data_IF_666745570076
#
_entry.id   IF_666745570076
#
_cell.length_a   1.000
_cell.length_b   1.000
_cell.length_c   1.000
_cell.angle_alpha   90.00
_cell.angle_beta   90.00
_cell.angle_gamma   90.00
#
_symmetry.space_group_name_H-M   'P 1'
#
loop_
_entity.id
_entity.type
_entity.pdbx_description
1 polymer ?
#
# COMPACT_ATOMS: atom_id res chain seq x y z
N UNK A 1 19.51 -1.63 1.44
CA UNK A 1 18.21 -1.99 1.38
C UNK A 1 18.02 -3.34 2.47
N UNK A 2 17.43 -3.80 3.69
CA UNK A 2 17.38 -5.42 3.30
C UNK A 2 16.82 -6.34 2.63
N UNK A 3 17.18 -7.16 2.38
CA UNK A 3 17.00 -8.60 0.98
C UNK A 3 15.63 -8.65 0.50
N UNK A 4 14.63 -8.54 2.33
CA UNK A 4 13.28 -9.01 1.85
C UNK A 4 12.54 -7.69 1.40
N UNK A 5 13.07 -6.51 1.02
CA UNK A 5 12.73 -5.19 0.45
C UNK A 5 13.08 -5.25 -0.78
N UNK A 6 14.10 -5.83 -1.41
CA UNK A 6 14.49 -5.91 -2.45
C UNK A 6 13.34 -6.65 -3.84
N UNK A 7 12.41 -7.21 -2.98
CA UNK A 7 11.78 -7.77 -4.02
C UNK A 7 9.71 -6.91 -3.72
N UNK A 8 9.72 -5.79 -3.14
CA UNK A 8 8.54 -5.19 -3.34
C UNK A 8 8.39 -4.65 -4.20
N UNK A 9 7.24 -4.37 -5.08
CA UNK A 9 6.96 -3.94 -6.11
C UNK A 9 7.52 -3.10 -7.21
N UNK A 10 7.32 -1.93 -5.48
CA UNK A 10 8.27 -0.75 -5.80
C UNK A 10 9.35 -0.16 -5.94
N UNK A 11 10.10 -1.14 -5.55
CA UNK A 11 11.34 -0.84 -5.89
C UNK A 11 12.08 -1.77 -6.93
N UNK A 12 11.41 -3.07 -7.63
CA UNK A 12 11.58 -3.32 -8.79
C UNK A 12 10.97 -2.87 -10.27
N UNK A 13 10.37 -1.73 -9.77
CA UNK A 13 9.85 -1.07 -11.23
C UNK A 13 10.76 0.69 -11.15
N UNK A 14 10.73 0.93 -12.40
CA UNK A 14 11.26 2.62 -12.89
C UNK A 14 10.08 3.37 -13.31
N UNK A 15 8.56 3.27 -13.11
CA UNK A 15 7.76 4.23 -14.08
C UNK A 15 7.86 5.52 -12.51
N UNK A 16 7.53 4.88 -11.25
CA UNK A 16 7.44 5.74 -10.07
C UNK A 16 8.14 5.82 -9.49
N UNK A 17 8.48 7.16 -8.67
CA UNK A 17 9.17 7.28 -7.93
C UNK A 17 9.19 6.34 -6.27
N UNK A 18 10.22 5.36 -6.04
CA UNK A 18 10.20 4.57 -4.80
C UNK A 18 9.74 5.57 -3.46
N UNK A 19 8.91 5.37 -2.63
CA UNK A 19 8.77 5.80 -0.94
C UNK A 19 10.05 6.43 -0.46
N UNK A 20 11.07 5.56 -0.64
CA UNK A 20 12.56 6.43 -0.41
C UNK A 20 12.48 7.98 -0.55
N UNK A 21 12.09 8.14 -1.91
CA UNK A 21 12.19 9.42 -2.38
C UNK A 21 11.46 10.38 -2.33
N UNK A 22 10.28 9.74 -1.50
CA UNK A 22 8.99 10.71 -1.09
C UNK A 22 8.79 11.08 0.04
N UNK A 23 10.19 10.56 0.73
CA UNK A 23 9.91 11.38 2.02
C UNK A 23 10.29 9.82 2.96
N UNK A 24 10.07 8.48 2.27
CA UNK A 24 10.39 7.49 3.10
C UNK A 24 9.47 6.88 3.87
N UNK A 25 9.02 5.62 4.57
CA UNK A 25 8.46 4.96 5.42
C UNK A 25 8.38 6.25 6.61
N UNK A 26 6.80 6.34 6.70
CA UNK A 26 6.43 7.47 7.72
C UNK A 26 6.35 8.44 7.43
N UNK A 27 6.76 8.62 6.20
CA UNK A 27 7.01 10.52 6.08
C UNK A 27 6.04 10.40 4.40
N UNK A 28 6.21 9.46 3.55
CA UNK A 28 5.68 9.86 2.25
C UNK A 28 4.22 10.20 1.70
N UNK A 29 3.36 9.50 2.75
CA UNK A 29 2.39 10.63 2.53
C UNK A 29 2.07 11.96 2.90
N UNK A 30 2.65 12.76 2.94
CA UNK A 30 2.72 14.09 2.98
C UNK A 30 3.43 14.55 1.54
N UNK A 31 4.07 14.07 0.84
CA UNK A 31 4.07 14.37 -0.10
C UNK A 31 3.48 14.34 -1.52
N UNK A 32 2.85 15.35 -2.13
CA UNK A 32 1.65 15.13 -3.01
C UNK A 32 2.12 14.50 -4.20
N UNK A 33 3.44 14.37 -4.18
CA UNK A 33 3.69 13.23 -5.41
C UNK A 33 3.25 11.56 -5.53
N UNK A 34 2.91 11.67 -3.95
CA UNK A 34 2.91 9.67 -2.88
C UNK A 34 1.00 9.89 -3.90
N UNK A 35 0.38 10.62 -4.03
CA UNK A 35 -0.63 10.40 -4.29
C UNK A 35 -1.02 10.36 -5.88
N UNK A 36 -1.27 9.16 -6.77
CA UNK A 36 -1.40 9.34 -8.12
C UNK A 36 -2.94 8.52 -8.24
N UNK A 37 -3.36 9.55 -9.32
CA UNK A 37 -4.66 9.45 -9.74
C UNK A 37 -4.82 8.79 -11.24
N UNK A 38 -6.11 8.07 -11.41
CA UNK A 38 -6.39 8.35 -13.10
C UNK A 38 -5.69 9.09 -14.07
N UNK A 39 -5.59 10.76 -13.16
CA UNK A 39 -5.41 11.72 -13.97
C UNK A 39 -3.82 12.03 -13.72
N UNK A 40 -2.87 11.15 -13.62
CA UNK A 40 -1.50 10.93 -13.32
C UNK A 40 -0.77 11.32 -14.54
N UNK A 41 0.05 11.91 -15.23
CA UNK A 41 0.48 11.78 -16.48
C UNK A 41 1.17 10.31 -16.60
N UNK A 42 1.70 9.56 -15.88
CA UNK A 42 2.40 8.15 -16.38
C UNK A 42 0.92 7.31 -16.32
N UNK A 43 -0.26 7.54 -16.06
CA UNK A 43 -1.44 6.85 -16.33
C UNK A 43 -1.79 6.54 -17.88
N UNK A 44 -1.11 5.60 -18.26
CA UNK A 44 -0.80 5.47 -19.46
C UNK A 44 -0.15 3.73 -20.52
N UNK A 45 -0.47 3.68 -21.63
CA UNK A 45 -0.35 1.82 -21.48
C UNK A 45 1.59 1.92 -22.14
N UNK A 46 1.93 2.92 -22.12
CA UNK A 46 3.40 2.37 -21.83
C UNK A 46 3.70 2.33 -20.72
N UNK A 47 3.54 3.02 -19.77
CA UNK A 47 3.82 2.96 -18.42
C UNK A 47 3.01 1.55 -17.65
N UNK A 48 1.96 1.05 -18.23
CA UNK A 48 1.59 -0.23 -17.99
C UNK A 48 2.63 -1.00 -18.24
N UNK A 49 2.90 -1.33 -19.67
CA UNK A 49 3.93 -2.21 -20.36
C UNK A 49 4.76 -2.18 -19.81
N UNK A 50 5.47 -1.21 -19.58
CA UNK A 50 6.83 -0.58 -18.47
C UNK A 50 6.56 -1.50 -16.97
N UNK A 51 6.11 -1.37 -16.46
CA UNK A 51 5.75 -2.28 -14.96
C UNK A 51 5.46 -3.68 -14.91
N UNK A 52 4.61 -3.77 -16.18
CA UNK A 52 4.62 -5.72 -16.39
C UNK A 52 5.86 -5.75 -16.53
N UNK A 53 6.98 -5.35 -17.20
CA UNK A 53 8.18 -5.66 -18.14
C UNK A 53 9.22 -5.71 -16.78
N UNK A 54 8.92 -4.59 -15.77
CA UNK A 54 9.63 -4.46 -14.55
C UNK A 54 9.06 -5.65 -13.74
N UNK A 55 7.74 -6.13 -13.34
CA UNK A 55 7.96 -7.37 -12.64
C UNK A 55 7.57 -8.44 -12.75
N UNK A 56 7.33 -9.21 -14.38
CA UNK A 56 7.51 -9.71 -14.73
C UNK A 56 8.62 -11.07 -14.50
N UNK A 57 9.50 -10.26 -14.00
CA UNK A 57 10.69 -11.35 -13.24
C UNK A 57 10.71 -12.03 -11.89
N UNK A 58 9.62 -11.48 -11.60
CA UNK A 58 9.49 -11.60 -9.74
C UNK A 58 8.41 -12.38 -9.87
N UNK A 59 7.74 -12.48 -10.78
CA UNK A 59 6.16 -13.69 -10.88
C UNK A 59 6.66 -15.27 -11.16
N UNK A 60 7.84 -15.35 -11.41
CA UNK A 60 7.94 -16.79 -12.31
C UNK A 60 8.37 -17.72 -11.28
N UNK A 61 7.97 -18.79 -11.32
CA UNK A 61 8.17 -20.13 -10.65
C UNK A 61 6.86 -20.59 -10.37
N UNK A 62 5.90 -19.94 -10.17
CA UNK A 62 4.67 -20.43 -9.68
C UNK A 62 3.62 -21.36 -10.94
N UNK A 63 4.38 -21.98 -11.64
CA UNK A 63 3.45 -22.87 -12.27
C UNK A 63 1.74 -23.33 -12.17
N UNK A 64 1.38 -22.68 -12.91
CA UNK A 64 -0.56 -22.87 -13.38
C UNK A 64 -0.98 -21.37 -12.81
N UNK A 65 -0.37 -20.51 -11.44
CA UNK A 65 -0.90 -19.59 -11.82
C UNK A 65 -1.76 -18.44 -12.13
N UNK A 66 -2.98 -18.26 -11.72
CA UNK A 66 -3.86 -17.75 -12.76
C UNK A 66 -3.92 -15.82 -12.15
N UNK A 67 -3.15 -15.40 -11.49
CA UNK A 67 -3.27 -14.15 -11.04
C UNK A 67 -1.74 -13.63 -10.83
N UNK A 68 -1.23 -12.16 -11.33
CA UNK A 68 -0.43 -11.93 -10.71
C UNK A 68 -0.56 -11.02 -9.83
N UNK A 69 0.33 -10.82 -8.96
CA UNK A 69 0.48 -9.90 -7.53
C UNK A 69 1.58 -9.42 -7.45
N UNK A 70 1.27 -8.39 -6.98
CA UNK A 70 2.74 -7.49 -6.47
C UNK A 70 2.02 -7.03 -5.64
N UNK A 71 3.44 -6.73 -4.26
CA UNK A 71 2.87 -6.15 -2.84
C UNK A 71 3.75 -4.69 -2.65
N UNK A 72 2.91 -3.79 -2.45
CA UNK A 72 3.21 -2.15 -1.81
C UNK A 72 2.81 -1.82 -1.00
N UNK A 73 3.11 -1.48 0.12
CA UNK A 73 1.62 -0.17 1.03
C UNK A 73 1.78 0.85 0.70
N UNK A 74 2.81 1.71 -0.17
CA UNK A 74 1.93 2.45 -0.87
C UNK A 74 1.45 2.77 -1.71
N UNK A 75 0.86 1.71 -2.32
CA UNK A 75 0.12 1.46 -3.43
C UNK A 75 -1.45 1.92 -3.25
N UNK A 76 -1.53 2.02 -2.18
CA UNK A 76 -3.03 2.30 -1.31
C UNK A 76 -3.37 3.54 -1.98
N UNK A 77 -1.96 4.82 -1.90
CA UNK A 77 -2.10 6.26 -2.54
C UNK A 77 -2.45 6.13 -3.87
N UNK A 78 -1.87 4.93 -4.90
CA UNK A 78 -1.63 4.68 -5.97
C UNK A 78 -2.83 4.02 -6.88
N UNK A 79 -3.88 3.76 -5.95
CA UNK A 79 -4.35 2.41 -6.68
C UNK A 79 -5.78 2.49 -7.24
N UNK A 80 -5.93 4.34 -7.64
CA UNK A 80 -6.94 5.05 -8.61
C UNK A 80 -5.84 4.90 -9.96
N UNK A 81 -4.31 5.53 -9.84
CA UNK A 81 -3.42 5.01 -10.36
C UNK A 81 -3.39 3.78 -10.93
N UNK A 82 -3.44 2.91 -10.80
CA UNK A 82 -2.77 1.14 -10.92
C UNK A 82 -3.81 1.04 -11.58
N UNK A 83 -5.63 1.16 -11.12
CA UNK A 83 -6.46 0.79 -11.68
C UNK A 83 -6.58 1.49 -13.40
N UNK A 84 -6.30 2.53 -13.43
CA UNK A 84 -6.24 3.09 -14.89
C UNK A 84 -5.49 2.58 -15.56
N UNK A 85 -3.98 1.69 -15.08
CA UNK A 85 -2.76 1.16 -15.90
C UNK A 85 -3.73 -0.46 -16.18
N UNK A 86 -4.45 -0.72 -14.67
CA UNK A 86 -5.42 -2.55 -15.50
C UNK A 86 -6.75 -2.11 -15.11
N UNK A 87 -7.57 -2.04 -15.43
CA UNK A 87 -9.14 -1.82 -15.22
C UNK A 87 -9.64 -2.74 -14.03
N UNK A 88 -9.05 -4.42 -14.61
CA UNK A 88 -9.76 -4.99 -13.96
C UNK A 88 -8.27 -6.30 -12.57
N UNK A 89 -7.87 -4.63 -12.24
CA UNK A 89 -6.69 -5.37 -11.21
C UNK A 89 -7.97 -5.12 -9.99
N UNK A 90 -7.45 -5.78 -9.03
CA UNK A 90 -8.20 -5.90 -7.54
C UNK A 90 -6.96 -5.35 -6.55
N UNK A 91 -7.52 -4.59 -5.70
CA UNK A 91 -6.67 -3.39 -4.75
C UNK A 91 -7.26 -4.29 -3.26
N UNK A 92 -6.41 -5.05 -2.82
CA UNK A 92 -6.52 -5.24 -1.23
C UNK A 92 -5.58 -4.61 -0.30
N UNK A 93 -6.33 -3.63 0.28
CA UNK A 93 -5.85 -3.42 0.97
C UNK A 93 -5.83 -3.52 3.07
N UNK A 94 -4.58 -3.43 3.56
CA UNK A 94 -4.52 -3.84 4.38
C UNK A 94 -4.38 -3.02 5.84
N UNK A 95 -5.35 -2.43 6.65
CA UNK A 95 -5.59 -1.71 7.45
C UNK A 95 -5.48 -2.21 8.89
N UNK A 96 -4.82 -1.55 9.83
CA UNK A 96 -4.26 -1.82 11.05
C UNK A 96 -4.40 -0.27 11.85
N UNK A 97 -4.85 -0.70 13.16
CA UNK A 97 -4.62 0.62 14.05
C UNK A 97 -2.78 1.21 13.94
N UNK A 98 -3.93 2.58 14.04
CA UNK A 98 -2.62 3.64 13.92
C UNK A 98 -1.50 3.67 14.76
N UNK A 99 -1.78 3.43 15.94
CA UNK A 99 -0.63 3.63 16.94
C UNK A 99 0.12 2.64 17.17
N UNK A 100 -0.40 1.01 16.72
CA UNK A 100 0.41 -0.57 16.60
C UNK A 100 0.83 0.05 15.36
N UNK A 101 0.91 0.58 13.92
CA UNK A 101 1.17 1.22 12.91
C UNK A 101 2.81 2.12 13.20
N UNK A 102 2.41 2.91 14.22
CA UNK A 102 3.60 4.04 14.23
C UNK A 102 4.69 3.41 15.70
N UNK A 103 4.28 2.08 16.17
CA UNK A 103 5.34 1.27 16.37
C UNK A 103 5.76 0.61 16.10
N UNK A 104 5.30 0.28 15.17
CA UNK A 104 5.91 -0.90 14.09
C UNK A 104 6.98 0.24 13.32
N UNK A 105 6.92 0.87 12.98
CA UNK A 105 7.45 2.18 12.35
C UNK A 105 8.82 2.56 12.49
N UNK A 106 8.59 2.76 14.21
CA UNK A 106 9.63 3.32 15.19
C UNK A 106 10.61 2.29 15.39
N UNK A 107 9.82 0.88 15.23
CA UNK A 107 10.88 -0.31 15.55
C UNK A 107 11.61 -0.54 14.35
N UNK A 108 10.77 -0.21 13.21
CA UNK A 108 11.66 -0.72 12.09
C UNK A 108 12.64 0.54 11.50
N UNK A 109 12.17 1.49 11.68
CA UNK A 109 13.39 2.96 11.27
C UNK A 109 14.46 2.78 12.20
N UNK A 110 14.48 2.44 13.85
CA UNK A 110 15.14 2.19 14.78
C UNK A 110 16.01 0.96 14.01
N UNK A 111 15.68 -0.24 13.83
CA UNK A 111 16.48 -1.24 13.20
C UNK A 111 16.97 -0.85 11.96
N UNK A 112 17.23 0.31 10.92
CA UNK A 112 17.45 0.27 9.90
C UNK A 112 18.19 1.53 9.50
N UNK A 113 18.52 2.29 10.68
CA UNK A 113 19.77 3.84 10.51
C UNK A 113 18.86 4.76 10.94
N UNK A 114 17.51 4.87 11.35
CA UNK A 114 16.82 5.92 12.12
C UNK A 114 17.34 6.22 13.61
N UNK A 115 18.39 5.19 14.30
CA UNK A 115 18.86 5.46 15.44
C UNK A 115 17.86 5.15 16.40
N UNK A 116 18.22 6.20 17.57
CA UNK A 116 17.01 6.34 18.80
C UNK A 116 16.04 7.15 18.29
N UNK A 117 16.54 8.39 18.15
CA UNK A 117 16.01 9.08 17.23
C UNK A 117 14.27 8.47 17.10
N UNK A 118 14.38 7.79 15.82
CA UNK A 118 13.34 7.14 15.14
C UNK A 118 12.07 6.61 16.27
N UNK A 119 12.88 6.19 17.62
CA UNK A 119 12.25 5.27 18.59
C UNK A 119 11.75 6.51 19.22
N UNK A 120 11.56 8.02 18.94
CA UNK A 120 11.32 9.24 20.25
C UNK A 120 9.76 9.21 20.21
N UNK A 121 8.98 9.60 21.13
CA UNK A 121 7.93 9.49 21.36
C UNK A 121 7.35 10.39 19.99
N UNK A 122 7.92 11.80 20.08
CA UNK A 122 8.27 12.69 18.74
C UNK A 122 7.92 11.55 17.58
N UNK A 123 8.76 10.98 17.07
CA UNK A 123 8.79 9.84 15.89
C UNK A 123 7.26 9.49 15.97
N UNK A 124 7.00 8.51 17.16
CA UNK A 124 5.71 7.61 17.20
C UNK A 124 3.95 8.55 16.53
N UNK A 125 4.54 9.95 16.91
CA UNK A 125 3.00 10.58 16.99
C UNK A 125 3.58 11.15 15.38
N UNK A 126 4.37 11.24 14.86
CA UNK A 126 4.61 12.01 13.18
C UNK A 126 3.86 10.13 12.34
N UNK A 127 4.68 9.02 12.77
CA UNK A 127 4.43 7.75 12.04
C UNK A 127 2.48 8.03 11.86
N UNK A 128 1.99 8.54 13.74
CA UNK A 128 0.56 8.30 13.68
C UNK A 128 -0.05 9.41 12.58
N UNK A 129 0.55 9.93 12.24
CA UNK A 129 -0.20 11.27 11.26
C UNK A 129 0.19 11.25 9.83
N UNK A 130 1.61 10.32 9.36
CA UNK A 130 1.38 10.08 8.10
C UNK A 130 0.05 8.80 7.76
N UNK A 131 0.43 8.07 9.19
CA UNK A 131 -0.75 7.14 8.94
C UNK A 131 -2.76 7.40 8.31
N UNK A 132 -2.88 8.33 9.20
CA UNK A 132 -3.96 9.28 9.15
C UNK A 132 -4.25 9.98 7.95
N UNK A 133 -2.92 10.59 7.95
CA UNK A 133 -2.69 11.07 6.02
C UNK A 133 -3.09 10.33 5.06
N UNK A 134 -2.54 9.10 4.98
CA UNK A 134 -2.44 8.10 3.95
C UNK A 134 -3.86 7.53 3.91
N UNK A 135 -4.49 7.37 5.31
CA UNK A 135 -6.28 7.25 5.42
C UNK A 135 -7.08 7.36 5.06
N UNK A 136 -6.85 9.17 5.20
CA UNK A 136 -7.96 10.05 4.64
C UNK A 136 -7.93 10.20 3.29
N UNK A 137 -6.38 10.40 2.41
CA UNK A 137 -6.37 10.34 0.76
C UNK A 137 -6.94 9.11 0.37
N UNK A 138 -7.18 7.61 1.08
CA UNK A 138 -7.68 6.43 0.68
C UNK A 138 -9.19 6.81 0.52
N UNK A 139 -9.65 6.69 2.01
CA UNK A 139 -10.87 7.08 2.18
C UNK A 139 -11.69 8.18 1.33
N UNK A 140 -11.23 9.42 0.52
CA UNK A 140 -11.40 10.12 -0.52
C UNK A 140 -11.73 9.28 -1.64
N UNK A 141 -10.21 8.74 -1.96
CA UNK A 141 -10.41 7.76 -3.51
C UNK A 141 -11.19 6.21 -2.85
N UNK A 142 -11.79 5.94 -2.10
CA UNK A 142 -12.64 4.56 -2.34
C UNK A 142 -13.73 4.95 -3.24
N UNK A 143 -14.43 5.92 -3.53
CA UNK A 143 -15.02 6.20 -4.14
C UNK A 143 -15.08 5.90 -6.05
N UNK A 144 -13.53 6.18 -6.43
CA UNK A 144 -13.59 5.80 -7.23
C UNK A 144 -12.52 4.84 -7.68
N UNK A 145 -12.70 3.43 -6.76
CA UNK A 145 -12.04 2.31 -7.25
C UNK A 145 -13.14 1.51 -6.76
N UNK A 146 -13.06 0.29 -8.12
CA UNK A 146 -13.96 -0.48 -8.36
C UNK A 146 -13.91 -1.56 -7.70
N UNK A 147 -12.57 -2.04 -7.87
CA UNK A 147 -12.23 -3.33 -6.83
C UNK A 147 -11.65 -3.52 -6.08
N UNK A 148 -11.97 -2.51 -4.97
CA UNK A 148 -11.25 -2.45 -3.63
C UNK A 148 -11.25 -3.56 -2.34
N UNK A 149 -10.84 -4.05 -1.89
CA UNK A 149 -11.42 -4.71 -0.31
C UNK A 149 -10.32 -3.92 1.13
N UNK A 150 -11.33 -3.61 1.81
CA UNK A 150 -10.22 -3.51 2.87
C UNK A 150 -10.52 -4.62 4.03
N UNK A 151 -9.25 -4.86 4.81
CA UNK A 151 -8.75 -5.82 5.05
C UNK A 151 -8.75 -4.92 7.13
N UNK A 152 -9.34 -5.64 7.89
CA UNK A 152 -8.75 -4.92 9.12
C UNK A 152 -7.72 -5.98 9.91
N UNK A 153 -6.26 -5.90 10.19
CA UNK A 153 -5.58 -6.82 10.48
C UNK A 153 -6.11 -7.15 11.80
N UNK A 154 -6.75 -6.90 13.06
CA UNK A 154 -6.78 -6.99 14.24
C UNK A 154 -7.75 -8.22 14.02
N UNK A 155 -8.85 -8.07 13.10
CA UNK A 155 -10.04 -9.18 12.78
C UNK A 155 -9.49 -10.01 12.05
N UNK A 156 -8.77 -9.80 11.35
CA UNK A 156 -8.39 -11.06 10.59
C UNK A 156 -7.33 -12.02 11.56
N UNK A 157 -6.50 -11.37 11.85
CA UNK A 157 -5.92 -11.64 13.33
C UNK A 157 -6.03 -12.68 14.24
N UNK A 158 -7.48 -11.83 14.43
CA UNK A 158 -8.19 -12.91 16.01
C UNK A 158 -8.99 -14.01 15.16
N UNK A 159 -9.42 -14.42 13.97
CA UNK A 159 -10.43 -15.16 13.24
C UNK A 159 -9.84 -15.80 12.36
N UNK A 160 -8.58 -16.16 12.00
CA UNK A 160 -7.62 -16.84 10.55
C UNK A 160 -8.39 -17.83 10.33
N UNK A 161 -9.10 -17.87 9.13
CA UNK A 161 -9.77 -18.86 7.84
C UNK A 161 -8.54 -19.98 7.11
N UNK A 162 -8.93 -20.62 7.07
CA UNK A 162 -8.03 -21.74 6.56
C UNK A 162 -8.17 -21.59 4.94
N UNK A 163 -9.36 -20.79 4.67
CA UNK A 163 -9.14 -20.61 3.36
C UNK A 163 -8.88 -19.50 3.03
N UNK A 164 -8.48 -18.22 3.77
CA UNK A 164 -8.10 -17.12 3.27
C UNK A 164 -9.44 -15.98 2.93
N UNK A 165 -10.01 -16.67 3.60
CA UNK A 165 -11.79 -15.94 3.63
C UNK A 165 -12.02 -14.52 5.12
N UNK A 166 -11.73 -13.85 4.53
CA UNK A 166 -12.15 -12.61 6.22
C UNK A 166 -13.71 -12.74 6.82
N UNK A 167 -13.11 -12.93 7.84
CA UNK A 167 -14.24 -13.24 9.38
C UNK A 167 -14.87 -12.08 8.99
N UNK A 168 -16.38 -11.83 8.73
CA UNK A 168 -17.53 -11.41 8.89
C UNK A 168 -17.55 -9.63 8.08
N UNK A 169 -16.37 -9.26 8.00
CA UNK A 169 -16.35 -7.61 7.30
C UNK A 169 -15.45 -7.48 6.42
N UNK A 170 -15.86 -8.03 5.25
CA UNK A 170 -15.62 -7.09 4.02
C UNK A 170 -15.93 -5.90 3.82
N UNK A 171 -15.43 -4.86 3.83
CA UNK A 171 -16.00 -3.26 3.57
C UNK A 171 -15.82 -3.86 1.56
N UNK A 172 -17.11 -4.12 1.34
CA UNK A 172 -16.73 -3.93 -0.32
C UNK A 172 -17.19 -2.47 -0.27
N UNK A 173 -16.51 -1.86 -1.93
CA UNK A 173 -16.71 -0.63 -2.42
C UNK A 173 -18.22 -0.36 -3.06
N UNK A 174 -19.53 -0.36 -2.50
CA UNK A 174 -20.97 -0.45 -2.96
C UNK A 174 -21.29 0.63 -2.51
N UNK A 175 -21.26 1.62 -2.39
CA UNK A 175 -22.66 2.61 -1.78
C UNK A 175 -23.17 2.82 -0.54
N UNK A 176 -22.76 2.41 0.77
CA UNK A 176 -23.20 2.34 2.12
C UNK A 176 -21.45 2.80 2.64
N UNK A 177 -22.64 3.86 3.43
CA UNK A 177 -22.08 4.97 4.26
C UNK A 177 -21.18 4.48 5.40
N UNK A 178 -19.92 5.53 5.50
CA UNK A 178 -18.95 5.19 6.26
C UNK A 178 -19.27 5.68 7.96
N UNK A 179 -19.07 5.11 8.22
CA UNK A 179 -19.07 5.64 10.02
C UNK A 179 -17.88 4.60 10.69
N UNK A 180 -17.33 5.91 11.44
CA UNK A 180 -15.67 5.23 11.85
C UNK A 180 -16.21 4.80 13.77
#
# INVERSE_FOLDING_TARGET
MPEELEQEGQHVQRVYPVDDALGGPGAFAHNPLAHMTERHPLATAASAARLEADWAPHWRGVEGAKVRLEKSPANMLRARFLQALWPNSYHLIIVRHPVAVAFATAAWAARHGGGKRAASAASVVEFARHWLRAHDLLLADLSSLTNVRIVRLEEFAAEPRADGGAGRTVLEGGNRGWMC
#
